data_IF_227520463546
#
_entry.id   IF_227520463546
#
_cell.length_a   1.000
_cell.length_b   1.000
_cell.length_c   1.000
_cell.angle_alpha   90.00
_cell.angle_beta   90.00
_cell.angle_gamma   90.00
#
_symmetry.space_group_name_H-M   'P 1'
#
loop_
_entity.id
_entity.type
_entity.pdbx_description
1 polymer ?
#
# COMPACT_ATOMS: atom_id res chain seq x y z
N UNK A 1 9.04 -18.13 17.85
CA UNK A 1 7.58 -18.17 16.66
C UNK A 1 7.67 -16.25 16.15
N UNK A 2 7.58 -15.50 17.06
CA UNK A 2 7.35 -13.96 16.87
C UNK A 2 8.11 -13.26 15.10
N UNK A 3 9.19 -14.25 14.82
CA UNK A 3 9.54 -13.75 13.79
C UNK A 3 9.52 -13.78 12.81
N UNK A 4 8.34 -15.27 11.96
CA UNK A 4 8.09 -15.32 11.16
C UNK A 4 6.71 -15.11 10.40
N UNK A 5 6.11 -14.57 11.79
CA UNK A 5 5.07 -13.16 11.20
C UNK A 5 5.00 -11.94 11.04
N UNK A 6 6.10 -11.50 11.54
CA UNK A 6 6.92 -10.48 11.17
C UNK A 6 7.40 -9.89 9.89
N UNK A 7 8.12 -11.32 9.24
CA UNK A 7 8.61 -11.32 8.57
C UNK A 7 6.96 -11.49 7.14
N UNK A 8 6.58 -12.53 7.36
CA UNK A 8 5.42 -12.58 6.55
C UNK A 8 4.11 -11.17 6.36
N UNK A 9 4.11 -10.33 7.60
CA UNK A 9 3.55 -8.91 7.63
C UNK A 9 4.38 -7.90 6.50
N UNK A 10 5.41 -7.97 7.02
CA UNK A 10 6.60 -7.20 6.32
C UNK A 10 6.40 -7.45 4.39
N UNK A 11 6.52 -8.92 4.05
CA UNK A 11 6.41 -9.12 2.47
C UNK A 11 5.35 -8.68 2.01
N UNK A 12 3.93 -9.00 2.85
CA UNK A 12 2.78 -8.61 2.27
C UNK A 12 2.54 -7.05 2.43
N UNK A 13 2.79 -6.44 2.82
CA UNK A 13 2.84 -4.85 3.14
C UNK A 13 3.79 -4.74 1.59
N UNK A 14 5.01 -5.17 1.15
CA UNK A 14 5.85 -4.62 0.65
C UNK A 14 5.12 -4.74 -1.23
N UNK A 15 4.75 -6.27 -0.99
CA UNK A 15 3.70 -7.09 -2.34
C UNK A 15 2.97 -6.33 -2.14
N UNK A 16 1.97 -5.28 -1.46
CA UNK A 16 0.48 -5.02 -1.74
C UNK A 16 1.18 -3.59 -2.23
N UNK A 17 2.03 -2.89 -1.39
CA UNK A 17 2.36 -1.53 -1.75
C UNK A 17 3.29 -1.56 -3.22
N UNK A 18 3.27 -2.24 -3.89
CA UNK A 18 4.04 -2.58 -5.00
C UNK A 18 2.86 -2.64 -6.10
N UNK A 19 2.26 -3.27 -6.17
CA UNK A 19 0.70 -3.26 -6.64
C UNK A 19 0.08 -1.55 -6.72
N UNK A 20 -0.10 -1.32 -5.61
CA UNK A 20 -0.88 -0.39 -4.87
C UNK A 20 0.31 0.93 -6.04
N UNK A 21 1.12 0.99 -5.60
CA UNK A 21 2.36 2.04 -6.88
C UNK A 21 2.38 1.87 -7.86
N UNK A 22 2.09 0.62 -8.60
CA UNK A 22 2.21 0.37 -10.21
C UNK A 22 0.64 0.83 -10.49
N UNK A 23 0.01 0.88 -9.82
CA UNK A 23 -1.27 1.63 -10.34
C UNK A 23 -1.73 3.18 -10.38
N UNK A 24 -1.13 3.48 -9.14
CA UNK A 24 -0.34 4.85 -9.32
C UNK A 24 -0.02 5.58 -10.19
N UNK A 25 1.16 5.28 -10.48
CA UNK A 25 2.05 5.35 -11.80
C UNK A 25 1.32 4.97 -13.13
N UNK A 26 0.34 3.93 -13.23
CA UNK A 26 -0.50 4.38 -14.59
C UNK A 26 -1.59 5.09 -14.18
N UNK A 27 -2.31 5.44 -13.49
CA UNK A 27 -3.33 6.41 -13.17
C UNK A 27 -2.58 7.76 -13.18
N UNK A 28 -1.16 8.38 -13.02
CA UNK A 28 -0.34 9.49 -13.17
C UNK A 28 0.31 9.39 -14.63
N UNK A 29 1.15 8.37 -14.84
CA UNK A 29 1.91 8.67 -16.06
C UNK A 29 1.53 8.19 -17.47
N UNK A 30 0.63 7.22 -17.49
CA UNK A 30 0.09 6.47 -19.17
C UNK A 30 -0.43 7.53 -19.74
N UNK A 31 0.51 8.19 -20.48
CA UNK A 31 0.18 9.15 -21.33
C UNK A 31 -0.90 9.08 -21.93
N UNK A 32 -1.96 9.78 -22.24
CA UNK A 32 -3.18 10.65 -22.70
C UNK A 32 -3.45 11.35 -23.29
N UNK A 33 -4.01 11.74 -24.55
CA UNK A 33 -4.08 12.71 -25.53
C UNK A 33 -4.60 13.51 -24.83
N UNK A 34 -4.80 13.96 -23.49
CA UNK A 34 -5.43 15.04 -22.75
C UNK A 34 -4.36 15.07 -21.39
N UNK A 35 -4.32 16.32 -21.07
CA UNK A 35 -3.35 16.70 -19.52
C UNK A 35 -4.07 15.84 -18.37
N UNK A 36 -5.24 15.19 -18.71
CA UNK A 36 -5.88 15.31 -17.68
C UNK A 36 -5.31 13.69 -16.70
N UNK A 37 -5.59 13.57 -15.96
CA UNK A 37 -4.47 12.47 -15.15
C UNK A 37 -5.93 11.20 -14.78
N UNK A 38 -6.13 10.44 -14.50
CA UNK A 38 -6.60 8.86 -14.71
C UNK A 38 -7.19 8.74 -13.44
N UNK A 39 -7.06 9.30 -12.19
CA UNK A 39 -6.91 8.95 -11.11
C UNK A 39 -8.53 9.29 -10.32
N UNK A 40 -8.94 9.92 -11.27
CA UNK A 40 -10.47 10.45 -10.80
C UNK A 40 -11.53 9.40 -11.69
N UNK A 41 -10.93 8.70 -12.51
CA UNK A 41 -10.96 7.48 -13.74
C UNK A 41 -11.57 5.95 -12.49
N UNK A 42 -12.74 5.40 -12.64
CA UNK A 42 -13.34 4.67 -11.30
C UNK A 42 -12.75 3.55 -11.63
N UNK A 43 -12.23 3.24 -13.26
CA UNK A 43 -10.98 1.70 -13.26
C UNK A 43 -9.71 2.17 -12.59
N UNK A 44 -9.04 3.11 -12.45
CA UNK A 44 -7.67 3.36 -11.11
C UNK A 44 -8.30 3.75 -9.74
N UNK A 45 -9.29 4.59 -9.38
CA UNK A 45 -9.70 5.40 -8.36
C UNK A 45 -10.34 3.96 -7.46
N UNK A 46 -10.99 2.95 -8.31
CA UNK A 46 -11.48 1.89 -7.05
C UNK A 46 -10.18 1.10 -7.20
N UNK A 47 -9.40 0.14 -7.60
CA UNK A 47 -8.24 -0.53 -7.06
C UNK A 47 -7.30 0.48 -6.32
N UNK A 48 -6.83 1.56 -6.41
CA UNK A 48 -6.06 2.42 -5.79
C UNK A 48 -6.72 2.82 -4.23
N UNK A 49 -8.15 3.12 -4.26
CA UNK A 49 -8.55 3.00 -2.69
C UNK A 49 -8.43 1.97 -1.67
N UNK A 50 -8.85 0.56 -2.84
CA UNK A 50 -9.14 -0.69 -2.49
C UNK A 50 -7.05 -1.12 -1.44
N UNK A 51 -6.64 -1.40 -2.49
CA UNK A 51 -4.76 -1.32 -2.13
C UNK A 51 -4.44 -0.22 -1.46
N UNK A 52 -4.45 0.89 -1.62
CA UNK A 52 -4.34 1.92 -0.92
C UNK A 52 -4.80 2.04 0.65
N UNK A 53 -6.05 1.32 1.05
CA UNK A 53 -6.83 1.62 2.14
C UNK A 53 -6.43 0.11 2.85
N UNK A 54 -6.23 -0.99 2.05
CA UNK A 54 -4.81 -2.13 2.74
C UNK A 54 -3.63 -2.06 3.35
N UNK A 55 -2.80 -1.65 2.20
CA UNK A 55 -1.53 -0.75 2.10
C UNK A 55 -1.73 -0.14 3.62
N UNK A 56 -2.44 1.19 3.74
CA UNK A 56 -2.73 2.05 5.23
C UNK A 56 -2.58 1.12 6.43
N UNK A 57 -3.16 0.19 6.08
CA UNK A 57 -3.79 -1.00 7.47
C UNK A 57 -2.61 -1.44 7.80
N UNK A 58 -1.98 -2.24 7.01
CA UNK A 58 -0.47 -2.92 7.50
C UNK A 58 0.66 -2.14 7.95
N UNK A 59 0.53 -0.76 7.04
CA UNK A 59 1.54 0.50 7.79
C UNK A 59 1.05 0.21 9.67
N UNK A 60 0.02 0.93 9.78
CA UNK A 60 -0.68 0.67 11.21
C UNK A 60 -0.34 -0.12 11.86
N UNK A 61 -0.23 -1.59 11.53
CA UNK A 61 -0.83 -2.74 12.29
C UNK A 61 1.27 -3.06 12.57
N UNK A 62 1.89 -2.39 11.58
CA UNK A 62 3.26 -2.43 11.83
C UNK A 62 3.74 -1.63 12.77
N UNK A 63 3.49 -0.22 12.94
CA UNK A 63 3.65 0.99 13.51
C UNK A 63 3.16 0.41 15.13
N UNK A 64 1.83 -0.41 15.27
CA UNK A 64 1.23 -0.40 16.63
C UNK A 64 2.57 -2.04 17.34
N UNK A 65 3.18 -2.81 16.13
CA UNK A 65 3.60 -3.92 16.71
C UNK A 65 5.25 -3.50 17.23
N UNK A 66 5.86 -2.32 16.19
CA UNK A 66 7.25 -1.58 16.62
C UNK A 66 6.91 -0.84 18.32
N UNK A 67 5.90 -0.41 17.94
CA UNK A 67 5.77 0.72 19.29
C UNK A 67 5.70 -0.25 20.30
N UNK A 68 4.59 -1.60 20.24
CA UNK A 68 4.57 -2.18 22.06
C UNK A 68 6.20 -3.11 22.14
N UNK A 69 6.85 -3.26 20.93
CA UNK A 69 7.80 -4.09 21.26
C UNK A 69 9.04 -3.06 21.91
N UNK A 70 8.93 -1.94 21.03
CA UNK A 70 9.79 -1.04 22.19
C UNK A 70 9.72 -0.10 23.58
N UNK A 71 8.20 -0.82 23.74
CA UNK A 71 7.95 -0.65 25.58
C UNK A 71 8.38 -2.03 26.41
N UNK A 72 8.67 -2.94 25.58
CA UNK A 72 9.23 -4.46 26.39
C UNK A 72 10.45 -4.08 26.83
N UNK A 73 10.92 -3.42 25.83
CA UNK A 73 12.93 -3.47 26.14
C UNK A 73 12.68 -2.16 26.83
#
# INVERSE_FOLDING_TARGET
>A
MKSKQAELLVFLAQSIGVVFYGIFLAAFYIPMPSNDTLIGDPTFRTPLSIFGGIFLILIIISFAASYVRKQEE
#
